data_IF_719651595785
#
_entry.id   IF_719651595785
#
_cell.length_a   1.000
_cell.length_b   1.000
_cell.length_c   1.000
_cell.angle_alpha   90.00
_cell.angle_beta   90.00
_cell.angle_gamma   90.00
#
_symmetry.space_group_name_H-M   'P 1'
#
loop_
_entity.id
_entity.type
_entity.pdbx_description
1 polymer ?
#
# COMPACT_ATOMS: atom_id res chain seq x y z
N UNK A 1 19.97 -19.59 2.05
CA UNK A 1 18.71 -19.60 0.86
C UNK A 1 17.65 -19.49 2.24
N UNK A 2 16.51 -18.27 1.52
CA UNK A 2 14.95 -18.60 2.47
C UNK A 2 14.07 -18.75 1.67
N UNK A 3 13.32 -19.97 1.20
CA UNK A 3 12.44 -20.17 0.92
C UNK A 3 11.13 -20.09 1.45
N UNK A 4 10.18 -19.66 0.92
CA UNK A 4 8.41 -19.34 1.75
C UNK A 4 7.54 -19.29 0.79
N UNK A 5 6.53 -20.27 1.51
CA UNK A 5 5.11 -20.96 0.83
C UNK A 5 3.80 -19.78 1.13
N UNK A 6 2.99 -19.77 0.37
CA UNK A 6 1.62 -18.69 0.31
C UNK A 6 1.70 -19.26 1.83
N UNK A 7 0.81 -17.85 1.97
CA UNK A 7 0.20 -17.99 3.37
C UNK A 7 0.95 -17.23 4.67
N UNK A 8 2.67 -17.17 4.53
CA UNK A 8 3.52 -17.10 5.36
C UNK A 8 3.79 -15.65 5.94
N UNK A 9 3.24 -15.22 6.95
CA UNK A 9 3.86 -13.60 7.62
C UNK A 9 5.51 -13.29 7.48
N UNK A 10 5.80 -12.19 6.66
CA UNK A 10 7.54 -12.35 7.36
C UNK A 10 7.66 -10.55 7.47
N UNK A 11 8.15 -10.65 8.44
CA UNK A 11 8.59 -9.35 9.51
C UNK A 11 9.90 -9.15 9.19
N UNK A 12 10.22 -8.10 8.51
CA UNK A 12 11.97 -7.55 8.22
C UNK A 12 11.71 -6.40 9.23
N UNK A 13 13.08 -6.76 10.46
CA UNK A 13 13.56 -5.52 11.20
C UNK A 13 14.93 -5.43 11.36
N UNK A 14 14.91 -4.76 11.74
CA UNK A 14 16.44 -3.77 11.92
C UNK A 14 16.89 -2.51 12.29
N UNK A 15 17.68 -2.52 12.72
CA UNK A 15 17.78 -0.35 12.85
C UNK A 15 17.51 0.89 11.38
N UNK A 16 17.15 1.61 11.81
CA UNK A 16 17.34 2.88 10.56
C UNK A 16 18.42 2.91 9.83
N UNK A 17 18.28 2.78 8.50
CA UNK A 17 19.00 3.42 7.89
C UNK A 17 19.89 1.55 7.12
N UNK A 18 19.55 0.52 8.10
CA UNK A 18 20.22 -0.92 7.63
C UNK A 18 19.05 -1.17 5.95
N UNK A 19 18.66 -0.81 5.27
CA UNK A 19 18.29 -1.27 3.93
C UNK A 19 17.11 -1.17 3.92
N UNK A 20 15.81 -1.66 4.86
CA UNK A 20 15.03 -2.48 4.90
C UNK A 20 14.26 -1.79 3.86
N UNK A 21 13.87 -0.80 3.55
CA UNK A 21 13.07 0.32 2.87
C UNK A 21 13.91 -0.39 0.92
N UNK A 22 15.10 -0.33 1.22
CA UNK A 22 15.48 -0.79 0.06
C UNK A 22 15.32 -2.29 -0.58
N UNK A 23 15.64 -3.29 0.41
CA UNK A 23 14.82 -4.00 0.25
C UNK A 23 13.81 -4.49 -0.11
N UNK A 24 12.52 -3.53 0.74
CA UNK A 24 11.68 -4.02 -0.20
C UNK A 24 10.96 -3.51 -1.44
N UNK A 25 11.86 -2.08 -1.85
CA UNK A 25 12.28 -1.54 -3.03
C UNK A 25 12.88 -2.81 -3.93
N UNK A 26 13.93 -3.16 -3.79
CA UNK A 26 14.28 -4.15 -4.73
C UNK A 26 13.31 -5.48 -4.88
N UNK A 27 13.08 -6.02 -3.98
CA UNK A 27 10.97 -7.24 -4.15
C UNK A 27 10.36 -6.10 -4.81
N UNK A 28 10.12 -5.27 -5.27
CA UNK A 28 9.26 -4.88 -6.00
C UNK A 28 9.82 -4.22 -7.18
N UNK A 29 11.02 -5.13 -7.47
CA UNK A 29 11.93 -4.77 -8.80
C UNK A 29 12.04 -2.70 -8.91
N UNK A 30 11.97 -1.85 -8.11
CA UNK A 30 12.22 -0.81 -8.09
C UNK A 30 13.56 -0.62 -8.18
N UNK A 31 14.75 -1.00 -7.49
CA UNK A 31 16.04 -1.42 -7.89
C UNK A 31 17.02 -2.75 -7.96
N UNK A 32 17.43 -2.84 -9.25
CA UNK A 32 18.02 -3.84 -9.21
C UNK A 32 19.11 -4.72 -8.26
N UNK A 33 19.52 -5.31 -7.69
CA UNK A 33 20.13 -6.00 -6.93
C UNK A 33 21.90 -5.94 -7.58
N UNK A 34 22.71 -5.08 -7.08
CA UNK A 34 23.98 -5.28 -7.69
C UNK A 34 24.56 -6.82 -7.56
N UNK A 35 24.46 -7.41 -6.37
CA UNK A 35 24.67 -8.66 -6.46
C UNK A 35 23.67 -10.33 -5.44
N UNK A 36 23.74 -11.54 -6.45
CA UNK A 36 22.09 -11.95 -5.70
C UNK A 36 21.50 -12.38 -6.50
N UNK A 37 20.49 -13.36 -6.83
CA UNK A 37 19.16 -13.31 -7.07
C UNK A 37 18.21 -13.53 -6.31
N UNK A 38 16.82 -13.12 -6.34
CA UNK A 38 15.98 -13.19 -6.21
C UNK A 38 14.92 -13.85 -7.30
N UNK A 39 13.96 -15.16 -6.79
CA UNK A 39 13.16 -15.93 -7.83
C UNK A 39 11.58 -15.75 -6.99
N UNK A 40 10.97 -16.12 -7.78
CA UNK A 40 9.67 -16.34 -7.98
C UNK A 40 9.20 -17.26 -8.33
N UNK A 41 8.47 -18.45 -7.68
CA UNK A 41 8.24 -19.92 -8.24
C UNK A 41 9.35 -20.18 -8.83
N UNK A 42 10.68 -20.41 -8.79
CA UNK A 42 11.59 -20.82 -9.57
C UNK A 42 11.82 -20.13 -10.66
N UNK A 43 11.35 -19.14 -10.58
CA UNK A 43 12.24 -18.16 -12.07
C UNK A 43 12.45 -16.79 -11.54
N UNK A 44 13.10 -16.22 -12.50
CA UNK A 44 14.10 -14.86 -12.02
C UNK A 44 12.71 -13.92 -11.67
N UNK A 45 13.13 -13.03 -10.34
CA UNK A 45 12.15 -11.89 -10.41
C UNK A 45 12.21 -10.62 -11.57
N UNK A 46 13.29 -10.29 -11.73
CA UNK A 46 13.56 -8.89 -12.53
C UNK A 46 13.28 -9.40 -14.34
N UNK A 47 13.73 -10.88 -14.29
CA UNK A 47 12.95 -11.60 -15.74
C UNK A 47 11.72 -11.16 -16.42
N UNK A 48 10.46 -11.50 -15.10
CA UNK A 48 9.34 -11.20 -15.63
C UNK A 48 8.78 -10.13 -14.70
N UNK A 49 9.62 -8.86 -14.09
CA UNK A 49 8.92 -7.85 -13.09
C UNK A 49 7.85 -7.46 -13.71
N UNK A 50 7.86 -7.31 -14.24
CA UNK A 50 6.27 -6.87 -15.28
C UNK A 50 4.85 -7.61 -15.09
N UNK A 51 5.23 -9.12 -15.22
CA UNK A 51 4.03 -9.92 -14.26
C UNK A 51 3.81 -9.66 -12.80
N UNK A 52 5.14 -10.37 -12.29
CA UNK A 52 5.52 -9.75 -10.87
C UNK A 52 4.30 -8.43 -9.86
N UNK A 53 4.98 -7.52 -10.00
CA UNK A 53 4.87 -6.08 -10.10
C UNK A 53 3.28 -6.37 -9.96
N UNK A 54 2.21 -6.66 -10.80
CA UNK A 54 1.06 -6.76 -10.97
C UNK A 54 0.32 -7.22 -9.39
N UNK A 55 0.93 -8.38 -8.91
CA UNK A 55 0.46 -9.12 -7.71
C UNK A 55 0.92 -8.52 -6.68
N UNK A 56 1.88 -7.59 -6.44
CA UNK A 56 2.29 -6.95 -5.22
C UNK A 56 1.68 -5.41 -5.06
N UNK A 57 1.00 -5.79 -3.69
CA UNK A 57 0.51 -4.92 -2.68
C UNK A 57 1.49 -3.91 -2.11
N UNK A 58 1.42 -2.40 -2.38
CA UNK A 58 2.46 -2.03 -1.05
C UNK A 58 2.08 -0.69 -0.92
N UNK A 59 1.99 -0.79 0.56
CA UNK A 59 1.36 0.51 1.78
C UNK A 59 2.28 1.19 1.90
N UNK A 60 2.37 2.86 1.82
CA UNK A 60 3.47 3.96 1.54
C UNK A 60 3.37 4.11 2.85
N UNK A 61 4.89 4.09 3.61
CA UNK A 61 5.51 4.67 4.61
C UNK A 61 4.62 6.06 4.85
N UNK A 62 4.33 7.16 4.58
CA UNK A 62 3.96 8.00 4.54
C UNK A 62 2.51 8.24 3.67
N UNK A 63 1.37 7.96 4.47
CA UNK A 63 0.20 8.42 4.09
C UNK A 63 0.11 10.01 3.87
N UNK A 64 0.20 10.40 2.94
CA UNK A 64 -0.08 11.85 2.25
C UNK A 64 -1.84 11.67 1.93
N UNK A 65 -2.51 12.27 3.64
CA UNK A 65 -4.12 12.39 3.49
C UNK A 65 -3.76 14.55 3.42
N UNK A 66 -4.72 14.51 2.78
CA UNK A 66 -4.68 15.89 2.26
C UNK A 66 -5.71 15.99 3.55
N UNK A 67 -5.71 17.45 4.24
CA UNK A 67 -5.94 17.55 5.49
C UNK A 67 -7.54 18.28 5.23
N UNK A 68 -7.40 19.23 4.22
CA UNK A 68 -8.57 19.58 3.85
C UNK A 68 -9.63 18.57 3.40
N UNK A 69 -9.54 17.44 2.76
CA UNK A 69 -10.38 16.39 2.20
C UNK A 69 -10.73 15.46 3.31
N UNK A 70 -12.03 15.44 3.03
CA UNK A 70 -13.12 14.34 3.90
C UNK A 70 -12.05 13.05 3.27
N UNK A 71 -12.61 11.98 4.65
CA UNK A 71 -11.73 10.43 3.97
C UNK A 71 -12.23 9.88 3.03
N UNK A 72 -13.47 10.26 2.18
CA UNK A 72 -14.20 9.72 0.85
C UNK A 72 -13.18 10.85 -0.15
N UNK A 73 -13.48 11.81 -0.02
CA UNK A 73 -12.08 12.52 -0.93
C UNK A 73 -10.87 11.50 -1.28
N UNK A 74 -10.08 11.92 0.02
CA UNK A 74 -8.98 11.12 -0.33
C UNK A 74 -9.18 10.01 -0.79
N UNK A 75 -9.79 9.22 -0.14
CA UNK A 75 -9.63 7.56 -0.70
C UNK A 75 -10.22 7.86 -2.27
N UNK A 76 -10.79 8.66 -2.71
CA UNK A 76 -11.21 8.80 -4.57
C UNK A 76 -10.37 8.98 -5.30
N UNK A 77 -9.60 10.12 -4.94
CA UNK A 77 -8.53 10.76 -5.17
C UNK A 77 -7.42 9.64 -5.56
N UNK A 78 -7.39 9.08 -4.34
CA UNK A 78 -6.05 7.83 -4.29
C UNK A 78 -6.21 7.07 -5.58
N UNK A 79 -7.57 6.66 -5.34
CA UNK A 79 -8.17 5.62 -6.18
C UNK A 79 -7.95 6.17 -7.64
N UNK A 80 -8.57 7.34 -8.02
CA UNK A 80 -8.16 7.62 -9.34
C UNK A 80 -6.83 7.82 -9.74
N UNK A 81 -5.32 8.28 -8.90
CA UNK A 81 -4.29 8.15 -9.47
C UNK A 81 -3.56 6.50 -9.67
N UNK A 82 -4.05 5.80 -8.62
CA UNK A 82 -3.81 4.94 -8.55
C UNK A 82 -4.31 3.58 -9.64
N UNK A 83 -5.61 4.17 -10.31
CA UNK A 83 -6.42 2.97 -11.18
C UNK A 83 -7.35 4.01 -12.31
N UNK A 84 -6.99 4.92 -12.90
CA UNK A 84 -7.47 5.89 -14.06
C UNK A 84 -8.23 4.98 -14.78
N UNK A 85 -8.17 3.87 -15.14
CA UNK A 85 -8.70 2.67 -16.35
C UNK A 85 -10.33 2.58 -15.38
N UNK A 86 -10.51 2.31 -14.17
CA UNK A 86 -11.71 2.44 -13.80
C UNK A 86 -12.91 2.81 -13.60
N UNK A 87 -14.13 2.64 -14.02
CA UNK A 87 -15.37 3.77 -13.89
C UNK A 87 -15.31 3.96 -12.18
N UNK A 88 -16.44 5.41 -12.23
CA UNK A 88 -16.76 6.20 -11.30
C UNK A 88 -17.12 5.11 -9.97
N UNK A 89 -18.39 4.84 -11.09
CA UNK A 89 -19.38 3.57 -10.24
C UNK A 89 -18.40 2.60 -9.74
N UNK A 90 -17.41 1.41 -10.45
CA UNK A 90 -16.54 0.87 -9.62
C UNK A 90 -15.44 1.27 -8.24
N UNK A 91 -15.23 2.83 -8.51
CA UNK A 91 -14.27 2.96 -8.05
C UNK A 91 -15.22 3.27 -6.19
N UNK A 92 -16.28 3.82 -6.80
CA UNK A 92 -17.15 4.24 -5.45
C UNK A 92 -17.63 3.09 -4.87
N UNK A 93 -18.03 2.28 -5.55
CA UNK A 93 -17.97 0.63 -4.98
C UNK A 93 -17.11 0.09 -3.97
N UNK A 94 -15.72 0.17 -4.28
CA UNK A 94 -14.71 0.01 -3.99
C UNK A 94 -14.55 0.82 -2.79
N UNK A 95 -14.58 1.83 -2.69
CA UNK A 95 -14.36 2.95 -1.32
C UNK A 95 -15.55 2.11 -0.41
N UNK A 96 -16.93 2.29 -0.89
CA UNK A 96 -17.52 1.92 0.33
C UNK A 96 -17.53 0.59 0.86
N UNK A 97 -16.62 -0.21 -0.12
CA UNK A 97 -16.78 -1.61 0.58
C UNK A 97 -15.64 -1.30 1.25
N UNK A 98 -14.07 -0.70 1.25
CA UNK A 98 -13.06 -0.43 2.39
C UNK A 98 -13.71 -0.23 3.38
N UNK A 99 -14.24 1.09 3.28
CA UNK A 99 -14.95 2.12 4.57
C UNK A 99 -15.95 1.26 5.31
N UNK A 100 -16.47 0.35 4.94
CA UNK A 100 -17.24 -0.97 5.82
C UNK A 100 -16.07 -2.23 6.11
N UNK A 101 -15.13 -2.40 5.74
CA UNK A 101 -14.24 -3.37 5.35
C UNK A 101 -13.48 -2.94 7.18
N UNK A 102 -13.22 -1.42 7.44
CA UNK A 102 -12.19 -0.89 8.18
C UNK A 102 -13.12 -0.34 8.87
N UNK A 103 -14.52 -0.39 8.87
CA UNK A 103 -15.97 0.40 10.04
C UNK A 103 -15.75 2.32 10.27
N UNK A 104 -14.81 2.09 9.13
CA UNK A 104 -14.75 3.95 8.63
C UNK A 104 -16.15 4.43 7.99
N UNK A 105 -17.30 3.78 7.81
CA UNK A 105 -18.05 4.13 7.28
C UNK A 105 -18.12 5.52 7.95
N UNK A 106 -19.42 5.57 9.47
CA UNK A 106 -19.79 6.82 10.28
C UNK A 106 -18.17 8.03 10.07
N UNK A 107 -17.10 8.06 9.32
CA UNK A 107 -16.31 8.75 9.27
C UNK A 107 -15.43 9.28 8.02
N UNK A 108 -16.78 8.70 6.99
CA UNK A 108 -16.88 9.14 5.66
C UNK A 108 -16.70 10.52 5.00
N UNK A 109 -17.40 11.51 5.70
CA UNK A 109 -17.52 13.00 5.65
C UNK A 109 -16.52 13.76 5.98
N UNK A 110 -15.93 13.40 7.13
CA UNK A 110 -15.03 13.63 8.25
C UNK A 110 -14.00 14.23 7.18
N UNK A 111 -13.48 15.43 7.73
CA UNK A 111 -12.11 16.00 7.06
C UNK A 111 -11.17 15.53 7.70
N UNK A 112 -10.27 15.12 6.96
CA UNK A 112 -8.85 14.42 7.89
C UNK A 112 -7.92 15.24 8.81
N UNK A 113 -7.99 16.56 8.34
CA UNK A 113 -7.75 17.50 8.80
C UNK A 113 -8.44 18.60 9.89
N UNK A 114 -9.61 18.28 10.54
CA UNK A 114 -10.40 19.12 11.06
C UNK A 114 -10.24 18.81 12.47
N UNK A 115 -9.19 18.20 12.95
CA UNK A 115 -8.73 17.60 14.35
C UNK A 115 -8.78 18.33 15.30
N UNK A 116 -9.50 19.47 16.05
CA UNK A 116 -9.28 19.78 17.43
C UNK A 116 -9.85 18.87 18.16
N UNK A 117 -10.11 17.42 18.51
CA UNK A 117 -9.70 16.17 18.57
C UNK A 117 -9.06 14.97 18.11
N UNK A 118 -8.57 14.46 18.70
CA UNK A 118 -7.57 13.36 18.60
C UNK A 118 -8.60 12.31 17.67
N UNK A 119 -8.40 12.26 16.74
CA UNK A 119 -9.14 11.64 15.90
C UNK A 119 -8.84 10.50 14.89
N UNK A 120 -7.48 10.13 15.02
CA UNK A 120 -6.50 8.35 14.60
C UNK A 120 -5.89 8.44 15.49
N UNK A 121 -6.25 7.14 16.17
CA UNK A 121 -5.06 6.04 16.85
C UNK A 121 -4.17 5.89 15.43
N UNK A 122 -2.85 5.85 15.60
CA UNK A 122 -1.65 5.46 14.67
C UNK A 122 -2.11 4.34 13.66
N UNK A 123 -3.36 3.77 14.16
CA UNK A 123 -3.65 2.26 13.41
C UNK A 123 -4.77 2.69 12.37
N UNK A 124 -5.36 3.74 12.72
CA UNK A 124 -6.51 3.96 11.84
C UNK A 124 -6.26 5.18 10.18
N UNK A 125 -5.26 5.51 10.46
CA UNK A 125 -4.12 5.88 9.83
C UNK A 125 -3.44 5.69 8.55
N UNK A 126 -3.24 4.51 9.06
CA UNK A 126 -2.65 3.32 7.96
C UNK A 126 -3.40 2.85 6.66
#
# INVERSE_FOLDING_TARGET
>A
SSERRRGELISVMGQSGCGKSTLIKTLRAEIITIYGEITLDGKNLYDNASHYTRHFGYVLQDDLLYPYLTVYENLWFRGRLRLPKLSTANLDRKINNNLQQTNLVHRRDTRVGDSTKKLFNGGERK
#
